data_IF_581990253371
#
_entry.id   IF_581990253371
#
_cell.length_a   1.000
_cell.length_b   1.000
_cell.length_c   1.000
_cell.angle_alpha   90.00
_cell.angle_beta   90.00
_cell.angle_gamma   90.00
#
_symmetry.space_group_name_H-M   'P 1'
#
loop_
_entity.id
_entity.type
_entity.pdbx_description
1 polymer ?
#
# COMPACT_ATOMS: atom_id res chain seq x y z
N UNK A 1 3.78 -15.60 -8.28
CA UNK A 1 4.48 -14.81 -6.80
C UNK A 1 3.06 -15.81 -5.54
N UNK A 2 3.04 -15.94 -4.53
CA UNK A 2 2.08 -16.11 -3.54
C UNK A 2 1.75 -14.88 -2.65
N UNK A 3 0.10 -15.19 -2.35
CA UNK A 3 -0.03 -14.50 -1.78
C UNK A 3 -0.01 -13.73 -0.72
N UNK A 4 0.13 -12.42 -0.14
CA UNK A 4 1.06 -12.24 1.23
C UNK A 4 -0.57 -11.80 2.57
N UNK A 5 -0.65 -12.53 3.25
CA UNK A 5 -1.81 -12.53 3.72
C UNK A 5 -1.73 -12.25 5.80
N UNK A 6 -1.57 -11.37 6.49
CA UNK A 6 -1.66 -10.83 7.51
C UNK A 6 -2.55 -10.53 8.43
N UNK A 7 -3.21 -11.20 8.88
CA UNK A 7 -4.45 -10.85 10.14
C UNK A 7 -4.28 -9.84 10.66
N UNK A 8 -5.40 -8.72 11.17
CA UNK A 8 -5.05 -7.67 12.20
C UNK A 8 -4.97 -7.90 13.46
N UNK A 9 -3.90 -7.28 14.35
CA UNK A 9 -4.17 -7.31 15.63
C UNK A 9 -4.84 -5.90 16.21
N UNK A 10 -4.39 -5.84 17.77
CA UNK A 10 -4.95 -4.33 18.02
C UNK A 10 -3.78 -3.27 17.69
N UNK A 11 -2.87 -3.61 17.42
CA UNK A 11 -1.44 -2.84 17.27
C UNK A 11 -0.95 -2.87 16.01
N UNK A 12 -1.72 -3.86 14.83
CA UNK A 12 -1.06 -3.79 13.80
C UNK A 12 -2.22 -4.12 12.75
N UNK A 13 -1.94 -3.55 11.20
CA UNK A 13 -2.85 -3.77 10.48
C UNK A 13 -3.29 -4.94 9.88
N UNK A 14 -4.07 -5.53 8.82
CA UNK A 14 -4.31 -6.59 8.27
C UNK A 14 -3.34 -6.21 6.55
N UNK A 15 -3.34 -7.57 6.23
CA UNK A 15 -2.17 -7.13 4.92
C UNK A 15 -2.59 -8.16 3.97
N UNK A 16 -3.31 -7.52 2.57
CA UNK A 16 -4.03 -8.70 1.88
C UNK A 16 -3.34 -8.12 0.65
N UNK A 17 -2.54 -8.87 0.35
CA UNK A 17 -1.60 -8.87 -0.91
C UNK A 17 -1.98 -10.11 -2.24
N UNK A 18 -2.55 -9.76 -2.80
CA UNK A 18 -3.15 -10.91 -4.07
C UNK A 18 -2.82 -10.35 -5.68
N UNK A 19 -1.83 -11.00 -5.95
CA UNK A 19 -1.53 -10.46 -7.16
C UNK A 19 -2.69 -11.16 -8.44
N UNK A 20 -3.19 -12.32 -8.29
CA UNK A 20 -3.91 -12.65 -9.52
C UNK A 20 -5.13 -11.72 -10.16
N UNK A 21 -5.77 -11.64 -8.62
CA UNK A 21 -6.92 -10.72 -8.85
C UNK A 21 -6.21 -8.88 -8.96
N UNK A 22 -4.56 -8.30 -8.72
CA UNK A 22 -4.30 -7.20 -8.41
C UNK A 22 -4.97 -6.49 -7.34
N UNK A 23 -5.40 -7.31 -6.62
CA UNK A 23 -6.05 -6.23 -5.41
C UNK A 23 -5.05 -6.57 -3.92
N UNK A 24 -4.69 -5.35 -3.46
CA UNK A 24 -3.67 -4.59 -2.51
C UNK A 24 -4.39 -3.79 -1.27
N UNK A 25 -4.18 -4.62 0.25
CA UNK A 25 -4.56 -3.86 1.02
C UNK A 25 -4.45 -3.91 2.27
N UNK A 26 -4.69 -2.77 2.81
CA UNK A 26 -3.59 -2.25 4.39
C UNK A 26 -4.82 -1.90 4.80
N UNK A 27 -5.33 -2.68 6.05
CA UNK A 27 -6.36 -2.23 6.54
C UNK A 27 -6.44 -2.06 8.22
N UNK A 28 -7.13 -1.04 8.88
CA UNK A 28 -6.85 -1.24 10.73
C UNK A 28 -5.96 -0.05 11.33
N UNK A 29 -5.58 -0.41 12.19
CA UNK A 29 -4.46 0.26 13.35
C UNK A 29 -3.37 -0.02 13.11
N UNK A 30 -2.28 1.21 12.44
CA UNK A 30 -0.69 0.73 12.43
C UNK A 30 0.19 1.46 13.78
N UNK A 31 0.50 0.91 15.12
CA UNK A 31 0.96 1.40 15.67
C UNK A 31 2.19 0.06 16.35
N UNK A 32 2.82 -0.63 15.78
CA UNK A 32 3.18 -1.62 16.23
C UNK A 32 4.82 -1.13 17.20
N UNK A 33 5.03 -1.96 18.24
CA UNK A 33 5.97 -2.08 19.22
C UNK A 33 7.42 -2.01 17.99
N UNK A 34 7.69 -3.01 17.34
CA UNK A 34 8.64 -3.39 16.02
C UNK A 34 8.20 -2.78 14.41
N UNK A 35 7.85 -1.78 14.29
CA UNK A 35 7.13 -0.82 13.02
C UNK A 35 8.10 -1.60 11.72
N UNK A 36 9.73 -1.60 11.80
CA UNK A 36 10.57 -2.41 10.97
C UNK A 36 10.28 -3.99 10.40
N UNK A 37 10.04 -4.28 11.67
CA UNK A 37 9.93 -5.91 11.48
C UNK A 37 8.43 -5.85 11.13
N UNK A 38 7.65 -5.31 11.42
CA UNK A 38 6.44 -5.41 10.63
C UNK A 38 6.19 -5.25 9.43
N UNK A 39 6.75 -3.67 8.81
CA UNK A 39 7.02 -3.62 7.75
C UNK A 39 7.82 -4.41 6.37
N UNK A 40 8.49 -5.30 7.02
CA UNK A 40 10.04 -6.09 6.19
C UNK A 40 8.81 -6.81 5.44
N UNK A 41 7.52 -7.67 5.46
CA UNK A 41 6.92 -8.47 5.17
C UNK A 41 6.39 -7.53 3.84
N UNK A 42 5.51 -6.80 3.85
CA UNK A 42 4.83 -5.84 2.79
C UNK A 42 5.77 -5.71 2.16
N UNK A 43 6.98 -4.89 2.30
CA UNK A 43 7.89 -4.21 1.61
C UNK A 43 9.09 -5.27 0.61
N UNK A 44 8.87 -6.13 1.22
CA UNK A 44 9.77 -7.57 0.70
C UNK A 44 9.05 -7.94 -0.50
N UNK A 45 7.79 -7.99 -0.40
CA UNK A 45 6.82 -8.94 -1.53
C UNK A 45 6.61 -7.68 -2.04
N UNK A 46 6.39 -6.26 -2.01
CA UNK A 46 6.37 -5.50 -3.49
C UNK A 46 7.91 -5.11 -4.20
N UNK A 47 8.57 -5.17 -3.61
CA UNK A 47 9.91 -4.90 -3.75
C UNK A 47 10.71 -6.47 -4.75
N UNK A 48 10.19 -7.61 -4.54
CA UNK A 48 10.04 -8.70 -5.18
C UNK A 48 8.92 -8.57 -6.78
N UNK A 49 8.34 -8.00 -6.54
CA UNK A 49 7.17 -7.60 -7.87
C UNK A 49 7.94 -6.73 -8.62
N UNK A 50 8.67 -5.43 -8.01
CA UNK A 50 9.04 -4.76 -8.72
C UNK A 50 10.56 -5.24 -9.51
N UNK A 51 11.03 -6.16 -8.57
CA UNK A 51 12.46 -6.33 -9.36
C UNK A 51 12.31 -7.72 -10.32
N UNK A 52 10.97 -8.65 -10.61
CA UNK A 52 10.85 -8.96 -11.17
C UNK A 52 9.76 -8.46 -12.48
N UNK A 53 9.98 -7.43 -12.36
CA UNK A 53 9.04 -6.73 -13.75
C UNK A 53 10.19 -5.83 -14.40
N UNK A 54 11.50 -5.33 -13.48
CA UNK A 54 12.78 -4.99 -14.08
C UNK A 54 13.44 -6.31 -14.69
N UNK A 55 13.71 -7.23 -14.46
CA UNK A 55 14.31 -8.53 -14.94
C UNK A 55 13.71 -8.73 -16.08
N UNK A 56 12.50 -8.78 -16.13
CA UNK A 56 11.40 -9.61 -17.32
C UNK A 56 10.27 -8.16 -17.33
N UNK A 57 10.50 -7.44 -18.74
CA UNK A 57 9.58 -6.01 -18.50
C UNK A 57 8.63 -6.37 -19.02
N UNK A 58 8.37 -7.09 -19.74
CA UNK A 58 6.94 -8.18 -20.69
C UNK A 58 6.15 -8.96 -19.48
N UNK A 59 6.18 -9.17 -18.43
CA UNK A 59 5.74 -9.73 -17.50
C UNK A 59 4.63 -8.93 -17.40
N UNK A 60 4.76 -7.24 -17.44
CA UNK A 60 3.35 -6.22 -17.01
C UNK A 60 2.54 -6.59 -17.72
N UNK A 61 2.45 -7.49 -19.07
CA UNK A 61 0.95 -7.92 -19.47
C UNK A 61 0.45 -8.69 -19.30
N UNK A 62 1.56 -9.57 -18.43
CA UNK A 62 0.48 -10.95 -17.68
C UNK A 62 0.06 -10.51 -16.47
N UNK A 63 0.37 -9.81 -15.41
CA UNK A 63 -0.42 -8.86 -14.23
C UNK A 63 -1.42 -8.09 -14.62
N UNK A 64 -2.55 -8.41 -13.41
CA UNK A 64 -3.72 -7.29 -13.60
C UNK A 64 -3.14 -5.96 -13.51
N UNK A 65 -4.38 -4.89 -13.22
CA UNK A 65 -3.87 -3.71 -12.93
C UNK A 65 -4.16 -3.99 -11.48
N UNK A 66 -2.84 -3.45 -10.51
CA UNK A 66 -3.32 -3.20 -9.20
C UNK A 66 -4.12 -2.00 -8.89
N UNK A 67 -5.13 -2.89 -7.74
CA UNK A 67 -5.68 -1.53 -7.04
C UNK A 67 -5.38 -1.54 -5.60
N UNK A 68 -4.48 -0.63 -4.97
CA UNK A 68 -3.84 -0.32 -3.95
C UNK A 68 -5.30 0.01 -2.73
N UNK A 69 -5.67 -0.48 -1.68
CA UNK A 69 -6.51 0.07 -0.82
C UNK A 69 -5.98 0.06 0.69
N UNK A 70 -5.83 1.53 1.06
CA UNK A 70 -5.70 2.05 2.01
C UNK A 70 -6.67 2.36 3.46
N UNK A 71 -7.05 0.99 4.20
CA UNK A 71 -8.57 1.58 4.78
C UNK A 71 -7.94 1.34 6.48
N UNK A 72 -7.49 2.87 6.54
CA UNK A 72 -6.46 2.49 8.14
C UNK A 72 -7.63 3.64 8.93
N UNK A 73 -7.80 3.00 10.36
CA UNK A 73 -8.13 3.33 11.19
C UNK A 73 -7.59 4.88 12.30
N UNK A 74 -6.28 3.84 11.75
CA UNK A 74 -5.38 5.01 12.76
C UNK A 74 -3.72 4.82 12.38
N UNK A 75 -3.15 5.62 12.31
CA UNK A 75 -1.75 5.02 11.93
C UNK A 75 -0.82 6.22 12.90
N UNK A 76 0.39 5.60 13.56
CA UNK A 76 1.32 6.87 14.44
C UNK A 76 2.49 7.42 12.74
N UNK A 77 3.17 8.12 13.55
CA UNK A 77 4.62 8.63 12.88
C UNK A 77 5.31 7.64 11.99
N UNK A 78 5.70 6.71 13.16
CA UNK A 78 6.98 5.50 12.32
C UNK A 78 5.87 4.76 11.56
N UNK A 79 4.70 4.68 11.62
CA UNK A 79 4.13 3.80 10.17
C UNK A 79 4.12 4.60 8.95
N UNK A 80 3.92 5.79 9.03
CA UNK A 80 3.87 6.79 7.94
C UNK A 80 4.55 6.60 6.92
N UNK A 81 6.30 6.65 8.07
CA UNK A 81 7.53 6.04 7.00
C UNK A 81 7.39 5.08 6.39
N UNK A 82 6.98 4.32 6.51
CA UNK A 82 6.52 2.77 5.68
C UNK A 82 5.81 2.55 4.90
N UNK A 83 4.86 3.27 4.84
CA UNK A 83 3.61 3.87 3.85
C UNK A 83 4.07 4.68 2.90
N UNK A 84 5.22 5.47 3.26
CA UNK A 84 5.53 6.30 2.02
C UNK A 84 6.55 5.39 1.30
N UNK A 85 7.41 4.66 1.87
CA UNK A 85 7.98 3.28 1.10
C UNK A 85 7.26 2.67 0.33
N UNK A 86 6.21 2.24 0.59
CA UNK A 86 4.84 0.91 0.20
C UNK A 86 4.70 2.20 -1.43
N UNK A 87 4.54 3.47 -0.94
CA UNK A 87 4.14 4.27 -2.00
C UNK A 87 4.79 4.96 -3.32
N UNK A 88 6.23 4.62 -2.85
CA UNK A 88 7.13 4.87 -3.91
C UNK A 88 7.48 3.96 -4.75
N UNK A 89 7.46 2.56 -3.84
CA UNK A 89 7.29 1.33 -4.93
C UNK A 89 6.58 1.24 -6.01
N UNK A 90 5.24 1.99 -5.46
CA UNK A 90 3.69 2.23 -6.49
C UNK A 90 3.91 2.89 -7.26
N UNK A 91 5.03 3.64 -7.43
CA UNK A 91 5.27 4.87 -7.94
C UNK A 91 6.03 4.79 -9.25
N UNK A 92 7.34 3.61 -8.54
CA UNK A 92 7.84 2.93 -9.42
C UNK A 92 7.67 1.82 -10.64
N UNK A 93 6.69 1.01 -10.04
CA UNK A 93 5.84 0.13 -10.85
C UNK A 93 4.73 1.06 -11.82
N UNK A 94 4.36 1.85 -11.42
CA UNK A 94 3.85 3.02 -12.50
C UNK A 94 4.85 3.42 -13.85
N UNK A 95 5.77 3.84 -13.11
CA UNK A 95 7.15 4.26 -14.12
C UNK A 95 7.29 3.28 -15.23
N UNK A 96 7.58 1.89 -14.52
CA UNK A 96 7.77 0.95 -15.61
C UNK A 96 6.67 0.40 -16.22
N UNK A 97 5.35 0.92 -16.17
CA UNK A 97 4.10 0.58 -17.09
C UNK A 97 2.92 -0.36 -16.77
N UNK A 98 3.12 -0.48 -14.92
CA UNK A 98 2.12 -1.19 -14.40
C UNK A 98 0.86 -0.42 -14.40
N UNK A 99 -0.25 -0.31 -14.71
CA UNK A 99 -1.14 0.55 -13.98
C UNK A 99 -1.56 0.21 -12.61
N UNK A 100 -1.89 1.14 -11.86
CA UNK A 100 -2.01 0.93 -10.46
C UNK A 100 -2.66 2.28 -10.28
N UNK A 101 -3.70 1.57 -9.67
CA UNK A 101 -4.57 3.36 -8.50
C UNK A 101 -4.44 2.94 -7.16
N UNK A 102 -4.82 3.39 -6.39
CA UNK A 102 -4.36 3.92 -4.76
C UNK A 102 -5.60 4.55 -4.69
N UNK A 103 -6.33 3.75 -3.58
CA UNK A 103 -7.93 4.12 -3.15
C UNK A 103 -7.76 4.54 -1.71
N UNK A 104 -8.03 5.42 -1.06
CA UNK A 104 -7.21 6.10 0.39
C UNK A 104 -8.95 6.14 1.13
N UNK A 105 -8.98 5.66 1.92
CA UNK A 105 -10.63 5.60 2.55
C UNK A 105 -10.49 6.27 3.79
N UNK A 106 -11.49 6.68 3.93
CA UNK A 106 -11.71 7.67 6.04
C UNK A 106 -13.09 7.16 6.20
N UNK A 107 -13.48 7.60 7.42
CA UNK A 107 -14.77 7.54 7.72
C UNK A 107 -15.38 9.03 7.62
N UNK A 108 -16.87 9.32 7.57
CA UNK A 108 -17.10 10.62 7.28
C UNK A 108 -17.33 11.23 8.93
N UNK A 109 -16.45 12.24 9.31
CA UNK A 109 -15.93 12.93 10.16
C UNK A 109 -14.80 13.03 10.14
N UNK A 110 -14.24 12.25 9.72
CA UNK A 110 -12.41 11.48 10.46
C UNK A 110 -11.70 12.15 8.96
N UNK A 111 -11.84 14.07 9.53
CA UNK A 111 -10.47 14.62 8.60
C UNK A 111 -9.43 14.63 8.89
N UNK A 112 -8.57 14.29 9.54
CA UNK A 112 -7.27 13.85 10.12
C UNK A 112 -6.89 12.79 9.24
N UNK A 113 -8.08 11.69 9.06
CA UNK A 113 -7.56 10.59 8.18
C UNK A 113 -7.59 10.97 6.46
N UNK A 114 -8.84 12.26 6.22
CA UNK A 114 -8.50 12.67 4.80
C UNK A 114 -7.18 13.37 4.47
N UNK A 115 -6.96 14.23 5.22
CA UNK A 115 -6.13 15.20 5.51
C UNK A 115 -4.42 14.11 5.31
N UNK A 116 -4.03 13.61 6.46
CA UNK A 116 -3.47 12.42 6.05
C UNK A 116 -3.03 11.56 4.58
N UNK A 117 -4.10 11.40 3.89
CA UNK A 117 -3.96 10.87 2.55
C UNK A 117 -3.34 11.86 1.63
N UNK A 118 -4.32 13.18 1.68
CA UNK A 118 -3.89 13.79 0.91
C UNK A 118 -2.83 14.52 1.32
N UNK A 119 -2.03 14.20 2.82
CA UNK A 119 -0.41 14.54 2.74
C UNK A 119 0.70 13.68 1.88
N UNK A 120 0.33 12.38 2.38
CA UNK A 120 1.12 11.53 1.95
C UNK A 120 0.70 11.27 0.52
N UNK A 121 -0.11 11.51 -0.06
CA UNK A 121 -0.40 11.64 -1.72
C UNK A 121 0.76 13.16 -2.55
N UNK A 122 0.60 14.34 -1.79
CA UNK A 122 1.89 15.25 -1.74
C UNK A 122 3.19 14.71 -1.85
N UNK A 123 3.56 13.70 -0.89
CA UNK A 123 4.68 13.57 -0.39
C UNK A 123 5.65 12.93 -1.44
N UNK A 124 4.79 11.69 -2.22
CA UNK A 124 5.14 10.87 -3.30
C UNK A 124 4.66 11.45 -4.48
N UNK A 125 4.40 12.60 -4.60
CA UNK A 125 3.48 12.98 -6.03
C UNK A 125 2.59 11.38 -6.87
N UNK A 126 1.53 11.37 -6.09
CA UNK A 126 0.90 10.30 -6.86
C UNK A 126 -0.62 10.85 -6.37
N UNK A 127 -1.50 10.84 -7.17
CA UNK A 127 -2.87 10.72 -7.10
C UNK A 127 -3.72 9.54 -6.20
N UNK A 128 -4.50 10.01 -5.43
CA UNK A 128 -5.13 9.09 -4.54
C UNK A 128 -6.39 9.43 -5.10
N UNK A 129 -7.53 7.94 -4.98
CA UNK A 129 -8.80 8.19 -4.97
C UNK A 129 -9.66 8.53 -3.41
N UNK A 130 -9.84 9.40 -3.10
CA UNK A 130 -10.57 9.28 -1.84
C UNK A 130 -11.90 8.91 -1.89
N UNK A 131 -12.26 7.58 -0.79
CA UNK A 131 -13.43 6.85 -0.76
C UNK A 131 -13.89 7.26 1.19
N UNK A 132 -14.85 8.02 1.33
CA UNK A 132 -15.89 8.58 2.62
C UNK A 132 -16.77 7.66 2.43
N UNK A 133 -16.49 6.73 3.62
CA UNK A 133 -17.26 5.65 4.50
C UNK A 133 -18.03 5.88 5.40
#
# INVERSE_FOLDING_TARGET
MDNLIIPATDFTPSVNFQIQSGYLELSGVSRPEDVAGFYEGPLEWLSKLEESLQEKPEYRYEIPELRFSFKMTYFNSGSSKYMIQILRILRSLIRIGVEVSIDWYFEEGDDKMQDDGEDLAEAVELNFNYIEV
#
